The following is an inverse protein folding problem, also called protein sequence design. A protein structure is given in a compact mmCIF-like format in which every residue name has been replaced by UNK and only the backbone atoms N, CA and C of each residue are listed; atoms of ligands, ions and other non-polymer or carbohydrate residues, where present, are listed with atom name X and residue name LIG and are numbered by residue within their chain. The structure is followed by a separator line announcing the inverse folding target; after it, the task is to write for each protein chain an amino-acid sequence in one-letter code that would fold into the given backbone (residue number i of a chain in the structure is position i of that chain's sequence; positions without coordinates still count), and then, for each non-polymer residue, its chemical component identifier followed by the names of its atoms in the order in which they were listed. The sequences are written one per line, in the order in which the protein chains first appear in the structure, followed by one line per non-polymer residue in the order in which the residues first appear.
data_IF_058163485168
#
_entry.id   IF_058163485168
#
_cell.length_a   1.000
_cell.length_b   1.000
_cell.length_c   1.000
_cell.angle_alpha   90.00
_cell.angle_beta   90.00
_cell.angle_gamma   90.00
#
_symmetry.space_group_name_H-M   'P 1'
#
loop_
_entity.id
_entity.type
_entity.pdbx_description
1 polymer ?
#
# COMPACT_ATOMS: atom_id res chain seq x y z
N UNK A 1 -14.49 -3.45 -3.39
CA UNK A 1 -14.57 -2.90 -4.57
C UNK A 1 -13.35 -1.89 -4.86
N UNK A 2 -12.88 -1.41 -6.07
CA UNK A 2 -12.03 -0.20 -6.54
C UNK A 2 -13.06 0.75 -7.43
N UNK A 3 -12.40 2.17 -7.19
CA UNK A 3 -12.91 3.27 -7.68
C UNK A 3 -11.82 4.60 -7.38
N UNK A 4 -11.38 4.97 -8.19
CA UNK A 4 -10.05 6.28 -8.56
C UNK A 4 -9.50 5.04 -9.73
N UNK A 5 -7.92 5.82 -9.48
CA UNK A 5 -7.78 6.98 -9.08
C UNK A 5 -8.29 8.34 -9.82
N UNK A 6 -9.35 9.06 -9.16
CA UNK A 6 -9.62 10.56 -9.28
C UNK A 6 -9.01 11.33 -8.89
N UNK A 7 -8.58 12.61 -9.82
CA UNK A 7 -8.11 13.74 -9.56
C UNK A 7 -9.41 14.63 -8.46
N UNK A 8 -9.27 15.82 -7.50
CA UNK A 8 -9.46 16.50 -7.05
C UNK A 8 -8.40 17.58 -6.92
N UNK A 9 -9.25 18.95 -7.71
CA UNK A 9 -8.47 20.18 -7.47
C UNK A 9 -9.18 20.81 -6.67
N UNK A 10 -7.85 21.12 -5.34
CA UNK A 10 -8.11 21.65 -4.37
C UNK A 10 -8.26 23.13 -4.40
N UNK A 11 -8.71 23.93 -5.49
CA UNK A 11 -9.22 25.45 -5.80
C UNK A 11 -10.63 25.43 -6.39
N UNK A 12 -11.02 24.09 -6.47
CA UNK A 12 -12.69 23.72 -7.05
C UNK A 12 -14.01 23.69 -5.92
N UNK A 13 -14.62 24.44 -6.09
CA UNK A 13 -16.07 24.31 -5.16
C UNK A 13 -17.05 23.21 -5.40
N UNK A 14 -16.34 21.99 -5.95
CA UNK A 14 -17.11 20.85 -6.24
C UNK A 14 -17.22 19.90 -4.49
N UNK A 15 -17.94 19.06 -4.33
CA UNK A 15 -18.58 18.84 -3.19
C UNK A 15 -17.38 17.52 -2.44
N UNK A 16 -16.75 16.51 -3.34
CA UNK A 16 -15.58 16.23 -2.75
C UNK A 16 -14.23 17.60 -2.49
N UNK A 17 -13.86 18.72 -3.53
CA UNK A 17 -12.75 19.64 -3.03
C UNK A 17 -12.73 20.06 -1.39
N UNK A 18 -14.08 20.49 -1.35
CA UNK A 18 -14.97 20.94 -0.03
C UNK A 18 -14.98 19.91 0.98
N UNK A 19 -15.04 19.10 1.17
CA UNK A 19 -14.57 17.80 2.23
C UNK A 19 -13.19 17.30 2.44
N UNK A 20 -12.58 17.40 1.35
CA UNK A 20 -10.82 17.05 0.96
C UNK A 20 -10.14 18.86 2.20
N UNK A 21 -10.51 19.87 1.76
CA UNK A 21 -10.28 20.93 2.57
C UNK A 21 -10.30 21.00 3.86
N UNK A 22 -11.81 20.41 4.31
CA UNK A 22 -11.99 20.53 5.63
C UNK A 22 -11.13 19.63 6.24
N UNK A 23 -10.68 18.45 5.83
CA UNK A 23 -9.93 17.56 6.47
C UNK A 23 -8.53 17.63 5.97
N UNK A 24 -7.82 17.77 5.37
CA UNK A 24 -6.66 17.95 5.07
C UNK A 24 -5.89 19.22 4.62
N UNK A 25 -7.01 20.37 4.72
CA UNK A 25 -5.90 21.48 4.77
C UNK A 25 -6.24 22.22 3.40
N UNK A 26 -5.67 23.47 2.62
CA UNK A 26 -5.60 23.70 1.71
C UNK A 26 -4.50 22.76 0.76
N UNK A 27 -4.40 22.56 -0.58
CA UNK A 27 -3.54 21.89 -1.29
C UNK A 27 -4.02 22.38 -2.82
N UNK A 28 -2.89 22.29 -3.49
CA UNK A 28 -3.78 22.04 -5.34
C UNK A 28 -4.13 21.17 -5.62
N UNK A 29 -4.18 19.76 -5.90
CA UNK A 29 -4.58 18.79 -6.33
C UNK A 29 -3.94 17.20 -5.61
N UNK A 30 -5.08 16.71 -5.86
CA UNK A 30 -4.90 15.03 -5.29
C UNK A 30 -5.61 13.89 -5.70
N UNK A 31 -4.85 13.15 -6.17
CA UNK A 31 -5.61 11.56 -6.72
C UNK A 31 -6.02 10.59 -5.23
N UNK A 32 -7.22 10.36 -5.36
CA UNK A 32 -7.52 9.54 -4.34
C UNK A 32 -8.07 8.50 -5.12
N UNK A 33 -7.70 7.59 -4.17
CA UNK A 33 -8.42 5.77 -4.71
C UNK A 33 -8.81 5.24 -3.56
N UNK A 34 -10.09 4.51 -3.90
CA UNK A 34 -10.59 3.47 -2.73
C UNK A 34 -10.59 2.38 -3.14
N UNK A 35 -10.05 1.60 -1.91
CA UNK A 35 -9.91 0.06 -1.93
C UNK A 35 -11.44 -0.46 -0.74
N UNK A 36 -11.88 -1.30 -1.05
CA UNK A 36 -12.28 -2.29 -0.10
C UNK A 36 -12.02 -3.77 -0.36
N UNK A 37 -12.04 -3.83 1.12
CA UNK A 37 -11.36 -5.30 1.68
C UNK A 37 -12.82 -7.03 1.32
N UNK A 38 -12.84 -7.75 1.56
CA UNK A 38 -14.07 -8.25 1.44
C UNK A 38 -14.81 -8.32 3.14
N UNK A 39 -14.00 -8.12 4.06
CA UNK A 39 -14.53 -8.07 5.52
C UNK A 39 -15.23 -6.84 5.74
N UNK A 40 -15.13 -5.58 4.69
CA UNK A 40 -15.39 -4.15 4.79
C UNK A 40 -14.48 -3.19 5.38
N UNK A 41 -13.40 -3.34 5.50
CA UNK A 41 -11.85 -2.84 6.04
C UNK A 41 -12.06 -1.96 4.70
N UNK A 42 -11.53 -0.87 4.24
CA UNK A 42 -11.56 0.23 2.99
C UNK A 42 -10.11 0.76 4.05
N UNK A 43 -9.55 0.93 2.67
CA UNK A 43 -7.98 1.67 2.07
C UNK A 43 -8.23 2.94 1.34
N UNK A 44 -7.80 3.68 1.38
CA UNK A 44 -7.56 5.04 0.58
C UNK A 44 -6.41 5.74 0.56
N UNK A 45 -6.20 5.76 -0.78
CA UNK A 45 -4.80 6.17 -1.08
C UNK A 45 -4.76 7.44 -1.59
N UNK A 46 -4.00 8.82 -1.09
CA UNK A 46 -4.07 10.35 -1.38
C UNK A 46 -2.59 10.32 -2.12
N UNK A 47 -3.08 11.29 -3.11
CA UNK A 47 -1.50 11.53 -3.75
C UNK A 47 -1.50 12.84 -4.02
N UNK A 48 -0.49 13.37 -3.69
CA UNK A 48 -0.68 15.18 -3.80
C UNK A 48 0.59 15.60 -4.97
N UNK A 49 0.32 16.67 -5.17
CA UNK A 49 1.54 17.22 -6.15
C UNK A 49 2.66 17.96 -5.33
N UNK A 50 2.26 18.35 -4.58
CA UNK A 50 3.54 19.18 -3.52
C UNK A 50 3.53 18.09 -2.21
N UNK A 51 4.73 17.53 -2.48
CA UNK A 51 4.90 16.12 -1.50
C UNK A 51 6.57 16.87 -0.73
N UNK A 52 6.69 17.21 0.56
CA UNK A 52 7.74 17.80 1.25
C UNK A 52 8.87 16.81 1.41
N UNK A 53 9.98 16.42 1.58
CA UNK A 53 11.18 15.84 1.83
C UNK A 53 10.49 15.35 2.99
N UNK A 54 10.16 13.28 3.20
CA UNK A 54 9.32 13.15 4.09
C UNK A 54 10.76 12.05 4.95
N UNK A 55 10.66 11.74 5.87
CA UNK A 55 11.62 11.20 7.11
C UNK A 55 11.09 9.22 6.74
N UNK A 56 12.14 8.36 6.03
CA UNK A 56 11.73 6.67 5.92
C UNK A 56 10.69 6.26 7.44
N UNK A 57 9.76 6.00 7.06
CA UNK A 57 8.99 5.10 8.36
C UNK A 57 9.81 4.33 9.19
N UNK A 58 10.09 4.98 10.51
CA UNK A 58 10.79 3.73 11.55
C UNK A 58 9.57 2.97 12.06
N UNK A 59 9.74 1.56 11.61
CA UNK A 59 9.04 0.50 12.62
C UNK A 59 8.93 0.44 14.22
N UNK A 60 9.88 1.16 14.52
CA UNK A 60 9.68 1.44 15.50
C UNK A 60 9.27 2.77 16.55
N UNK A 61 8.80 3.42 15.83
CA UNK A 61 8.28 4.38 16.12
C UNK A 61 6.34 4.48 15.90
N UNK A 62 5.46 4.96 16.83
CA UNK A 62 4.33 5.00 16.26
C UNK A 62 3.66 5.82 14.89
N UNK A 63 3.30 5.38 14.32
CA UNK A 63 2.94 5.81 12.65
C UNK A 63 2.58 4.39 11.55
N UNK A 64 2.07 4.76 10.40
CA UNK A 64 2.09 3.74 9.15
C UNK A 64 3.28 3.10 9.04
N UNK A 65 3.48 2.06 9.30
CA UNK A 65 4.66 1.53 8.58
C UNK A 65 4.56 0.31 7.65
N UNK A 66 3.57 -0.37 7.31
CA UNK A 66 3.26 -1.38 6.34
C UNK A 66 1.73 -1.87 5.86
N UNK A 67 1.48 -2.51 4.66
CA UNK A 67 0.52 -2.80 4.30
C UNK A 67 0.84 -3.75 3.52
N UNK A 68 0.10 -5.10 3.39
CA UNK A 68 0.24 -6.25 2.59
C UNK A 68 -1.04 -6.38 1.51
N UNK A 69 -0.28 -6.89 -0.06
CA UNK A 69 -1.05 -7.13 -1.11
C UNK A 69 -0.92 -8.75 -1.38
N UNK A 70 -1.54 -9.27 -2.22
CA UNK A 70 -1.79 -10.72 -2.50
C UNK A 70 -1.61 -10.78 -4.30
N UNK A 71 -0.25 -10.96 -4.21
CA UNK A 71 -0.36 -11.43 -5.73
C UNK A 71 0.32 -12.72 -6.16
N UNK A 72 -0.20 -13.80 -6.99
CA UNK A 72 0.55 -15.14 -6.78
C UNK A 72 2.01 -14.77 -7.78
N UNK A 73 2.14 -13.66 -8.32
CA UNK A 73 3.09 -13.31 -9.75
C UNK A 73 4.41 -12.56 -8.78
N UNK A 74 4.56 -12.53 -7.61
CA UNK A 74 5.06 -12.33 -6.57
C UNK A 74 6.41 -11.15 -7.53
N UNK A 75 7.06 -12.09 -8.14
CA UNK A 75 8.36 -11.51 -9.08
C UNK A 75 8.60 -10.66 -9.76
N UNK A 76 7.44 -10.54 -10.80
CA UNK A 76 6.54 -9.56 -11.50
C UNK A 76 5.96 -8.23 -10.77
N UNK A 77 5.55 -8.39 -10.17
CA UNK A 77 4.68 -7.60 -8.69
C UNK A 77 5.73 -6.26 -8.21
N UNK A 78 7.04 -7.15 -7.54
CA UNK A 78 7.96 -6.53 -6.81
C UNK A 78 8.80 -5.51 -8.03
N UNK A 79 9.40 -6.28 -9.28
CA UNK A 79 9.77 -5.78 -10.27
C UNK A 79 9.09 -4.37 -10.94
N UNK A 80 7.36 -4.42 -10.82
CA UNK A 80 6.85 -3.53 -11.40
C UNK A 80 7.10 -2.25 -10.07
N UNK A 81 6.81 -2.12 -8.75
CA UNK A 81 7.25 -1.44 -7.73
C UNK A 81 8.46 -0.82 -8.07
N UNK A 82 9.64 -1.53 -8.12
CA UNK A 82 10.81 -1.21 -8.84
C UNK A 82 10.92 -0.08 -9.75
N UNK A 83 10.61 -0.48 -10.93
CA UNK A 83 10.23 0.10 -11.86
C UNK A 83 9.02 1.33 -11.79
N UNK A 84 8.83 1.43 -10.81
CA UNK A 84 7.55 2.90 -10.70
C UNK A 84 7.73 3.77 -9.70
N UNK A 85 9.49 3.51 -9.25
CA UNK A 85 10.71 3.98 -7.99
C UNK A 85 10.19 3.66 -6.62
N UNK A 86 9.84 2.75 -6.45
CA UNK A 86 9.94 2.33 -5.41
C UNK A 86 10.87 1.23 -5.40
N UNK A 87 11.48 -0.19 -3.99
CA UNK A 87 12.66 -0.41 -3.87
C UNK A 87 12.12 -2.11 -3.40
N UNK A 88 12.46 -2.60 -4.53
CA UNK A 88 12.67 -4.64 -4.10
C UNK A 88 13.52 -5.04 -3.18
N UNK A 89 12.85 -4.55 -1.61
CA UNK A 89 13.79 -4.90 -0.57
C UNK A 89 14.30 -5.86 0.06
N UNK A 90 13.35 -7.09 -0.16
CA UNK A 90 13.97 -7.97 0.44
C UNK A 90 14.05 -9.28 -0.73
N UNK A 91 14.79 -10.34 -0.59
CA UNK A 91 14.53 -11.59 -1.35
C UNK A 91 13.25 -12.01 -1.24
N UNK A 92 12.93 -12.75 -2.37
CA UNK A 92 11.91 -13.68 -2.12
C UNK A 92 12.03 -15.01 -1.43
N UNK A 93 11.58 -15.03 -0.32
CA UNK A 93 11.16 -16.80 0.80
C UNK A 93 10.38 -17.73 0.67
N UNK A 94 10.53 -18.60 0.83
CA UNK A 94 9.51 -19.55 1.12
C UNK A 94 9.34 -19.57 2.36
N UNK A 95 8.01 -19.09 2.80
CA UNK A 95 8.10 -18.83 4.68
C UNK A 95 8.00 -20.38 5.24
N UNK A 96 7.57 -21.00 4.58
CA UNK A 96 7.13 -22.74 5.30
C UNK A 96 8.07 -23.92 4.49
N UNK A 97 9.05 -24.27 5.48
CA UNK A 97 9.66 -25.55 4.69
C UNK A 97 8.71 -26.96 4.18
N UNK A 98 8.78 -27.01 2.67
CA UNK A 98 8.02 -27.58 1.81
C UNK A 98 6.36 -27.06 1.73
N UNK A 99 6.09 -26.11 1.86
CA UNK A 99 4.88 -25.42 1.70
C UNK A 99 4.80 -24.24 0.19
N UNK A 100 3.99 -23.99 -0.27
CA UNK A 100 4.01 -23.27 -1.71
C UNK A 100 3.59 -21.58 -1.41
N UNK A 101 3.86 -21.68 0.02
CA UNK A 101 3.50 -19.69 0.64
C UNK A 101 4.98 -18.90 0.51
N UNK A 102 4.71 -18.09 -0.16
CA UNK A 102 5.88 -17.13 -0.72
C UNK A 102 5.64 -15.76 -0.18
N UNK A 103 6.67 -14.97 0.24
CA UNK A 103 6.60 -13.49 0.64
C UNK A 103 7.71 -12.50 0.12
N UNK A 104 7.77 -11.33 0.19
CA UNK A 104 8.90 -10.58 0.18
C UNK A 104 8.38 -9.20 0.74
N UNK A 105 8.97 -8.11 0.72
CA UNK A 105 9.26 -7.07 1.07
C UNK A 105 9.63 -6.03 -0.15
N UNK A 106 9.03 -5.13 -0.25
CA UNK A 106 9.27 -3.80 -1.08
C UNK A 106 8.85 -2.78 -0.35
N UNK A 107 9.27 -1.68 -0.80
CA UNK A 107 9.11 -0.61 -0.56
C UNK A 107 8.30 0.79 -1.31
N UNK A 108 7.57 1.64 -0.88
CA UNK A 108 6.80 2.38 -1.46
C UNK A 108 7.83 3.38 -1.83
N UNK A 109 7.55 4.96 -2.73
CA UNK A 109 8.31 6.11 -2.54
C UNK A 109 8.48 6.76 -1.21
N UNK A 110 7.68 6.35 -0.87
CA UNK A 110 7.36 7.23 0.46
C UNK A 110 8.22 6.32 1.77
N UNK A 111 9.00 5.01 1.38
CA UNK A 111 9.63 4.49 2.28
C UNK A 111 8.63 3.40 3.27
N UNK A 112 7.60 3.31 2.67
CA UNK A 112 6.24 2.20 3.67
C UNK A 112 7.10 1.13 3.03
N UNK A 113 6.36 0.12 4.06
CA UNK A 113 6.61 -1.23 3.58
C UNK A 113 5.70 -1.79 3.04
N UNK A 114 5.87 -2.81 1.47
CA UNK A 114 4.96 -3.60 0.94
C UNK A 114 5.23 -4.91 1.02
N UNK A 115 4.25 -5.57 1.45
CA UNK A 115 4.73 -6.71 1.99
C UNK A 115 3.87 -7.54 0.61
N UNK A 116 4.42 -8.36 0.08
CA UNK A 116 3.51 -9.47 -0.44
C UNK A 116 3.74 -10.45 -0.41
N UNK A 117 1.79 -11.52 -0.80
CA UNK A 117 1.91 -12.53 -0.30
C UNK A 117 1.69 -13.37 -1.83
N UNK A 118 1.99 -15.07 -1.94
CA UNK A 118 1.43 -15.19 -3.08
C UNK A 118 0.41 -15.94 -2.62
N UNK A 119 -0.37 -15.70 -1.57
CA UNK A 119 -1.47 -16.18 -1.00
C UNK A 119 -2.44 -15.89 0.01
N UNK A 120 -3.69 -16.05 0.33
CA UNK A 120 -4.26 -15.44 0.92
C UNK A 120 -4.05 -15.33 2.49
N UNK A 121 -4.18 -14.04 3.44
CA UNK A 121 -3.37 -14.70 4.96
C UNK A 121 -3.73 -16.06 5.61
N UNK A 122 -5.55 -15.77 5.83
CA UNK A 122 -5.75 -17.08 5.87
C UNK A 122 -5.33 -18.38 5.18
N UNK A 123 -5.39 -18.68 4.11
CA UNK A 123 -4.20 -20.06 3.74
C UNK A 123 -3.12 -19.77 3.94
N UNK A 124 -2.36 -18.73 4.27
CA UNK A 124 -1.00 -18.53 4.63
C UNK A 124 -0.81 -19.76 6.13
N UNK A 125 -2.22 -18.91 6.57
CA UNK A 125 -1.44 -19.68 8.11
C UNK A 125 -2.86 -20.12 8.86
N UNK A 126 -3.37 -21.10 8.10
CA UNK A 126 -4.68 -21.73 8.66
C UNK A 126 -4.62 -23.06 9.06
N UNK A 127 -2.94 -23.94 8.99
CA UNK A 127 -3.09 -24.60 9.35
C UNK A 127 -1.16 -24.90 9.98
N UNK A 128 -0.62 -24.04 9.91
CA UNK A 128 0.06 -23.51 10.62
C UNK A 128 0.22 -24.08 12.14
N UNK A 129 0.96 -24.74 12.64
CA UNK A 129 1.17 -25.02 14.46
C UNK A 129 1.57 -23.26 14.47
N UNK A 130 2.91 -23.89 15.61
CA UNK A 130 3.53 -23.02 16.16
C UNK A 130 4.45 -22.46 15.05
N UNK A 131 4.60 -21.75 14.28
CA UNK A 131 6.38 -20.42 13.83
C UNK A 131 7.22 -20.78 15.05
#
# INVERSE_FOLDING_TARGET
MFHGPQQVDGDEDTQIGVLCRDVLGDFESARIAHLTTGNGVAVELFEFDDLEAFEEPDPKQPGYFHFCVIDPNIEELAAKIDERGGEHHTDVWELFPGQEYRMTYCKDPFGNLVEIYTHSHERIYSNQGDY
#
